data_IF_713038675772
#
_entry.id   IF_713038675772
#
_cell.length_a   1.000
_cell.length_b   1.000
_cell.length_c   1.000
_cell.angle_alpha   90.00
_cell.angle_beta   90.00
_cell.angle_gamma   90.00
#
_symmetry.space_group_name_H-M   'P 1'
#
loop_
_entity.id
_entity.type
_entity.pdbx_description
1 polymer ?
#
# COMPACT_ATOMS: atom_id res chain seq x y z
N UNK A 1 -1.07 31.61 8.66
CA UNK A 1 -2.49 30.97 8.84
C UNK A 1 -2.49 30.62 7.25
N UNK A 2 -1.74 28.90 7.24
CA UNK A 2 -2.00 28.70 6.12
C UNK A 2 -3.36 28.29 5.64
N UNK A 3 -3.44 29.42 3.99
CA UNK A 3 -4.71 28.87 3.47
C UNK A 3 -5.42 27.53 2.83
N UNK A 4 -5.86 27.02 3.49
CA UNK A 4 -6.81 25.90 2.79
C UNK A 4 -7.58 25.86 1.41
N UNK A 5 -7.59 27.25 0.68
CA UNK A 5 -7.91 27.54 -0.54
C UNK A 5 -6.43 26.73 -1.96
N UNK A 6 -5.51 26.63 -1.48
CA UNK A 6 -4.17 26.47 -1.51
C UNK A 6 -4.21 24.70 -2.32
N UNK A 7 -4.76 24.20 -1.56
CA UNK A 7 -4.29 22.53 -1.91
C UNK A 7 -4.96 21.82 -2.75
N UNK A 8 -6.00 22.57 -3.83
CA UNK A 8 -6.14 21.66 -5.13
C UNK A 8 -5.14 22.11 -6.11
N UNK A 9 -4.41 23.35 -6.05
CA UNK A 9 -3.32 24.07 -6.75
C UNK A 9 -2.15 23.16 -6.24
N UNK A 10 -1.57 22.65 -5.07
CA UNK A 10 -0.82 21.99 -4.91
C UNK A 10 -0.48 20.55 -5.18
N UNK A 11 -1.70 19.99 -5.29
CA UNK A 11 -2.09 18.36 -5.97
C UNK A 11 -2.06 18.67 -7.21
N UNK A 12 -2.06 19.54 -8.09
CA UNK A 12 -2.06 19.79 -9.22
C UNK A 12 -0.59 19.97 -10.02
N UNK A 13 0.32 20.27 -8.71
CA UNK A 13 1.69 20.56 -9.34
C UNK A 13 2.66 20.02 -8.75
N UNK A 14 2.17 19.20 -7.68
CA UNK A 14 3.05 18.44 -6.87
C UNK A 14 2.60 16.85 -6.96
N UNK A 15 3.12 15.62 -7.15
CA UNK A 15 5.05 15.61 -7.15
C UNK A 15 4.85 16.45 -8.90
N UNK A 16 6.10 17.16 -8.54
CA UNK A 16 6.75 17.09 -10.07
C UNK A 16 7.01 15.74 -10.78
N UNK A 17 7.22 15.84 -11.93
CA UNK A 17 7.74 14.69 -13.34
C UNK A 17 8.95 13.99 -12.26
N UNK A 18 9.63 14.77 -12.07
CA UNK A 18 11.09 14.03 -11.10
C UNK A 18 10.54 13.92 -9.75
N UNK A 19 9.46 13.76 -9.34
CA UNK A 19 9.17 13.42 -7.94
C UNK A 19 9.18 14.14 -7.00
N UNK A 20 9.28 15.30 -7.09
CA UNK A 20 9.44 16.29 -6.23
C UNK A 20 8.26 17.10 -5.53
N UNK A 21 7.97 17.42 -4.31
CA UNK A 21 7.22 17.81 -3.14
C UNK A 21 8.03 19.62 -3.18
N UNK A 22 8.63 20.71 -3.85
CA UNK A 22 9.02 21.19 -3.26
C UNK A 22 10.57 20.84 -3.24
N UNK A 23 10.82 20.96 -1.87
CA UNK A 23 12.91 20.90 -1.76
C UNK A 23 12.56 19.17 -1.35
N UNK A 24 12.07 18.73 -0.74
CA UNK A 24 11.84 17.40 -0.44
C UNK A 24 11.09 15.95 -1.92
N UNK A 25 11.88 15.17 -2.14
CA UNK A 25 11.52 13.89 -2.68
C UNK A 25 12.11 13.84 -3.57
N UNK A 26 12.31 13.47 -4.77
CA UNK A 26 13.08 12.64 -5.55
C UNK A 26 13.47 11.26 -5.69
N UNK A 27 14.35 10.43 -6.39
CA UNK A 27 14.58 8.98 -6.46
C UNK A 27 16.02 9.24 -6.35
N UNK A 28 16.33 8.46 -5.46
CA UNK A 28 18.07 8.21 -5.48
C UNK A 28 18.53 6.65 -5.62
N UNK A 29 17.82 6.50 -6.99
CA UNK A 29 18.48 4.85 -7.24
C UNK A 29 19.55 4.47 -7.20
N UNK A 30 20.18 3.36 -7.27
CA UNK A 30 21.19 2.92 -7.47
C UNK A 30 21.15 2.53 -9.20
N UNK A 31 22.46 2.81 -10.07
CA UNK A 31 22.33 2.93 -11.95
C UNK A 31 21.48 1.46 -12.09
N UNK A 32 22.24 0.68 -11.91
CA UNK A 32 21.80 -0.74 -12.06
C UNK A 32 20.08 -1.32 -11.90
N UNK A 33 19.19 -0.21 -10.38
CA UNK A 33 18.16 -0.44 -10.53
C UNK A 33 16.98 0.65 -11.41
N UNK A 34 17.32 1.80 -11.93
CA UNK A 34 16.72 2.56 -12.90
C UNK A 34 15.97 2.19 -14.14
N UNK A 35 16.10 1.39 -14.28
CA UNK A 35 15.67 0.11 -15.70
C UNK A 35 14.23 -0.36 -15.37
N UNK A 36 14.58 -0.87 -13.90
CA UNK A 36 13.44 -1.79 -13.26
C UNK A 36 12.26 -0.71 -13.04
N UNK A 37 12.73 0.64 -12.08
CA UNK A 37 12.38 0.95 -11.56
C UNK A 37 11.18 1.61 -12.67
N UNK A 38 12.14 2.36 -13.39
CA UNK A 38 11.47 2.91 -15.01
C UNK A 38 10.13 2.18 -16.02
N UNK A 39 10.27 0.68 -15.67
CA UNK A 39 9.34 -0.04 -16.18
C UNK A 39 7.76 -0.08 -15.43
N UNK A 40 8.00 0.20 -13.84
CA UNK A 40 7.44 -0.27 -13.37
C UNK A 40 6.54 1.33 -13.56
N UNK A 41 7.12 3.10 -13.63
CA UNK A 41 6.59 3.84 -13.33
C UNK A 41 5.78 4.25 -15.10
N UNK A 42 6.46 3.61 -16.00
CA UNK A 42 5.69 3.60 -17.00
C UNK A 42 4.71 2.56 -17.63
N UNK A 43 4.33 1.76 -16.86
CA UNK A 43 3.10 0.83 -16.54
C UNK A 43 2.15 1.08 -15.61
N UNK A 44 2.70 2.38 -14.51
CA UNK A 44 1.67 2.69 -13.82
C UNK A 44 1.11 4.01 -14.67
N UNK A 45 1.32 4.73 -14.95
CA UNK A 45 1.02 5.86 -16.10
C UNK A 45 0.35 5.26 -17.17
N UNK A 46 0.51 4.51 -17.98
CA UNK A 46 -0.11 3.73 -18.93
C UNK A 46 -1.28 3.20 -17.92
N UNK A 47 -2.00 2.60 -16.89
CA UNK A 47 -3.10 2.03 -16.88
C UNK A 47 -3.66 2.60 -15.56
N UNK A 48 -3.11 4.04 -14.73
CA UNK A 48 -3.39 3.60 -13.39
C UNK A 48 -4.36 4.55 -13.48
N UNK A 49 -5.17 5.42 -14.44
CA UNK A 49 -6.05 6.13 -14.91
C UNK A 49 -7.38 5.69 -15.80
N UNK A 50 -6.99 3.89 -15.85
CA UNK A 50 -7.82 3.52 -17.31
C UNK A 50 -8.99 2.97 -16.12
N UNK A 51 -10.41 3.26 -17.05
CA UNK A 51 -11.31 2.42 -15.72
C UNK A 51 -11.28 1.01 -15.64
N UNK A 52 -10.36 0.33 -16.47
CA UNK A 52 -10.50 -1.51 -16.23
C UNK A 52 -9.94 -1.50 -14.94
N UNK A 53 -8.37 -0.72 -15.30
CA UNK A 53 -7.77 -1.07 -13.24
C UNK A 53 -8.31 -0.14 -12.43
N UNK A 54 -8.83 0.82 -12.52
CA UNK A 54 -9.35 1.61 -11.54
C UNK A 54 -10.90 0.53 -11.06
N UNK A 55 -11.45 0.09 -11.73
CA UNK A 55 -12.74 -0.97 -11.62
C UNK A 55 -12.23 -2.50 -10.78
N UNK A 56 -11.17 -2.79 -11.78
CA UNK A 56 -10.63 -4.38 -10.81
C UNK A 56 -9.93 -4.28 -9.65
N UNK A 57 -9.65 -3.05 -9.76
CA UNK A 57 -8.63 -2.44 -8.22
C UNK A 57 -10.17 -2.19 -6.47
N UNK A 58 -10.99 -1.42 -7.26
CA UNK A 58 -12.13 -1.35 -6.20
C UNK A 58 -13.04 -2.53 -5.83
N UNK A 59 -13.02 -3.70 -7.23
CA UNK A 59 -13.70 -4.39 -6.98
C UNK A 59 -12.90 -5.80 -5.93
N UNK A 60 -11.67 -5.86 -6.34
CA UNK A 60 -10.78 -6.30 -5.15
C UNK A 60 -10.94 -5.82 -3.39
N UNK A 61 -10.91 -4.17 -3.53
CA UNK A 61 -10.89 -4.06 -2.62
C UNK A 61 -12.34 -3.77 -1.68
N UNK A 62 -13.35 -4.30 -2.46
CA UNK A 62 -14.42 -4.42 -1.55
C UNK A 62 -14.88 -5.63 -1.28
N UNK A 63 -14.91 -6.82 -2.56
CA UNK A 63 -14.91 -8.31 -2.47
C UNK A 63 -13.88 -9.17 -1.61
N UNK A 64 -13.12 -8.65 -2.02
CA UNK A 64 -11.49 -9.12 -1.43
C UNK A 64 -10.99 -9.13 0.49
N UNK A 65 -10.74 -7.59 0.38
CA UNK A 65 -9.70 -7.45 1.15
C UNK A 65 -11.61 -6.65 2.45
N UNK A 66 -12.28 -6.35 1.98
CA UNK A 66 -13.35 -6.07 2.93
C UNK A 66 -13.58 -3.95 3.22
N UNK A 67 -13.18 -3.82 2.05
CA UNK A 67 -12.58 -2.34 2.29
C UNK A 67 -13.84 -1.39 1.99
N UNK A 68 -14.25 -0.45 2.27
CA UNK A 68 -14.05 0.25 3.43
C UNK A 68 -13.94 -0.41 4.42
N UNK A 69 -12.81 -0.42 5.66
CA UNK A 69 -13.30 -0.57 7.30
C UNK A 69 -13.91 0.44 7.57
N UNK A 70 -14.26 0.05 8.30
CA UNK A 70 -15.04 1.47 9.73
C UNK A 70 -14.20 2.29 10.09
N UNK A 71 -14.72 3.11 10.52
CA UNK A 71 -14.06 4.25 12.09
C UNK A 71 -14.93 3.82 12.82
N UNK A 72 -14.16 3.24 14.21
CA UNK A 72 -14.96 3.14 15.28
C UNK A 72 -14.84 3.88 16.63
N UNK A 73 -16.15 4.26 16.96
CA UNK A 73 -15.83 5.39 18.55
C UNK A 73 -15.99 4.49 19.58
N UNK A 74 -14.43 4.87 20.48
CA UNK A 74 -14.20 4.01 21.64
C UNK A 74 -14.89 4.89 22.87
N UNK A 75 -16.34 4.38 23.18
CA UNK A 75 -17.06 5.01 24.07
C UNK A 75 -16.38 5.20 25.28
N UNK A 76 -16.31 4.07 25.63
CA UNK A 76 -15.95 3.42 26.76
C UNK A 76 -14.75 4.12 27.20
N UNK A 77 -13.55 3.81 26.28
CA UNK A 77 -12.03 4.43 26.47
C UNK A 77 -12.17 6.15 26.70
N UNK A 78 -13.27 6.58 25.41
CA UNK A 78 -13.16 8.48 25.40
C UNK A 78 -13.70 9.09 27.00
N UNK A 79 -14.77 8.12 27.51
CA UNK A 79 -15.08 8.28 28.75
C UNK A 79 -13.99 7.90 29.98
N UNK A 80 -13.13 7.59 29.89
CA UNK A 80 -12.01 7.09 30.67
C UNK A 80 -10.65 7.77 30.59
N UNK A 81 -10.69 8.73 29.47
CA UNK A 81 -9.81 9.71 29.48
C UNK A 81 -10.26 10.86 28.90
N UNK A 82 -11.39 11.51 29.18
CA UNK A 82 -12.15 12.26 29.72
C UNK A 82 -12.68 13.75 28.93
N UNK A 83 -11.26 14.37 28.53
CA UNK A 83 -11.46 15.71 27.50
C UNK A 83 -10.99 14.90 26.42
N UNK A 84 -11.35 13.70 25.55
CA UNK A 84 -11.11 13.33 24.38
C UNK A 84 -11.90 12.30 23.44
N UNK A 85 -12.21 12.68 22.44
CA UNK A 85 -13.19 11.25 21.78
C UNK A 85 -11.56 10.64 20.87
N UNK A 86 -12.12 9.30 21.44
CA UNK A 86 -10.83 8.45 20.89
C UNK A 86 -11.68 7.76 19.56
N UNK A 87 -11.26 7.60 18.56
CA UNK A 87 -11.96 6.58 17.32
C UNK A 87 -10.46 5.82 16.52
N UNK A 88 -10.87 4.39 16.32
CA UNK A 88 -10.19 3.75 15.40
C UNK A 88 -10.31 3.44 14.33
N UNK A 89 -9.72 3.79 12.86
CA UNK A 89 -9.91 2.72 11.71
C UNK A 89 -9.24 1.29 12.33
N UNK A 90 -10.47 0.78 11.71
CA UNK A 90 -10.04 -0.43 12.06
C UNK A 90 -9.67 -1.40 10.77
N UNK A 91 -8.36 -1.50 10.78
CA UNK A 91 -7.41 -1.90 9.71
C UNK A 91 -7.38 -3.37 10.26
N UNK A 92 -7.95 -3.63 11.50
CA UNK A 92 -7.66 -5.28 11.81
C UNK A 92 -9.07 -5.82 10.82
N UNK A 93 -9.73 -5.42 10.44
CA UNK A 93 -10.90 -6.44 9.68
C UNK A 93 -10.30 -6.06 8.03
N UNK A 94 -9.82 -5.29 7.46
CA UNK A 94 -9.02 -6.18 6.38
C UNK A 94 -8.27 -7.27 6.70
N UNK A 95 -8.71 -8.11 5.35
CA UNK A 95 -8.05 -9.08 5.10
C UNK A 95 -6.98 -8.98 5.71
N UNK A 96 -6.47 -10.01 6.07
CA UNK A 96 -5.05 -10.33 6.67
C UNK A 96 -4.80 -9.74 8.20
N UNK A 97 -5.92 -8.71 8.46
CA UNK A 97 -5.86 -8.64 9.79
C UNK A 97 -4.72 -7.13 9.90
N UNK A 98 -4.08 -6.26 8.77
CA UNK A 98 -3.16 -5.36 8.80
C UNK A 98 -3.43 -4.30 7.51
N UNK A 99 -2.98 -3.33 7.42
CA UNK A 99 -3.08 -2.49 6.35
C UNK A 99 -2.00 -2.64 5.50
N UNK A 100 -1.11 -3.55 5.61
CA UNK A 100 -0.35 -4.31 4.60
C UNK A 100 -1.46 -4.45 3.26
N UNK A 101 -2.23 -5.40 3.26
CA UNK A 101 -2.38 -5.19 1.95
C UNK A 101 -3.23 -4.71 1.17
N UNK A 102 -3.83 -3.04 1.69
CA UNK A 102 -4.36 -2.26 0.97
C UNK A 102 -2.71 -1.66 -0.35
N UNK A 103 -1.74 -1.63 -0.33
CA UNK A 103 -0.78 -1.64 -1.14
C UNK A 103 -0.49 -2.88 -1.83
N UNK A 104 -0.17 -4.24 -1.09
CA UNK A 104 -0.09 -5.50 -1.99
C UNK A 104 -0.82 -5.46 -3.30
N UNK A 105 -2.17 -5.75 -2.89
CA UNK A 105 -3.37 -5.89 -3.74
C UNK A 105 -3.30 -4.97 -4.81
N UNK A 106 -2.57 -3.32 -4.70
CA UNK A 106 -2.58 -2.45 -6.03
C UNK A 106 -1.27 -3.11 -6.54
N UNK A 107 0.14 -2.58 -6.20
CA UNK A 107 1.18 -3.76 -6.03
C UNK A 107 0.73 -4.94 -7.52
N UNK A 108 0.35 -5.67 -6.53
CA UNK A 108 0.36 -6.89 -7.34
C UNK A 108 -0.63 -7.02 -8.70
N UNK A 109 -1.73 -6.23 -8.48
CA UNK A 109 -2.68 -6.11 -9.89
C UNK A 109 -1.60 -5.06 -10.78
N UNK A 110 -0.90 -4.14 -10.73
CA UNK A 110 0.01 -4.22 -11.55
C UNK A 110 0.95 -4.85 -12.08
N UNK A 111 1.26 -5.70 -11.61
CA UNK A 111 2.46 -6.80 -11.95
C UNK A 111 1.72 -7.46 -12.86
N UNK A 112 0.50 -7.70 -12.71
CA UNK A 112 -0.43 -8.45 -13.29
C UNK A 112 -0.24 -7.92 -14.77
N UNK A 113 -0.77 -6.70 -14.68
CA UNK A 113 -0.76 -6.21 -15.92
C UNK A 113 0.58 -5.99 -16.98
N UNK A 114 1.83 -6.01 -15.84
CA UNK A 114 2.89 -5.63 -16.56
C UNK A 114 3.31 -7.39 -17.13
N UNK A 115 2.55 -7.96 -16.76
CA UNK A 115 2.79 -9.69 -17.39
C UNK A 115 4.01 -10.21 -15.90
N UNK A 116 4.43 -9.79 -14.93
CA UNK A 116 4.85 -10.40 -13.81
C UNK A 116 4.21 -12.04 -13.49
N UNK A 117 5.24 -12.22 -13.35
CA UNK A 117 4.94 -14.19 -12.92
C UNK A 117 5.06 -14.31 -11.25
N UNK A 118 6.04 -13.39 -10.46
CA UNK A 118 6.43 -13.44 -9.37
C UNK A 118 6.16 -12.16 -8.43
N UNK A 119 6.24 -12.22 -7.29
CA UNK A 119 6.34 -10.95 -6.42
C UNK A 119 7.27 -11.56 -5.29
N UNK A 120 8.29 -10.64 -5.46
CA UNK A 120 9.08 -10.62 -3.87
C UNK A 120 8.98 -9.24 -3.36
N UNK A 121 9.12 -9.48 -1.93
CA UNK A 121 9.52 -8.48 -0.87
C UNK A 121 10.48 -8.89 0.30
N UNK A 122 10.48 -7.89 0.96
CA UNK A 122 11.44 -7.88 2.46
C UNK A 122 10.37 -7.64 3.23
N UNK A 123 10.89 -8.36 4.71
CA UNK A 123 9.69 -8.21 5.59
C UNK A 123 10.52 -8.37 6.95
N UNK A 124 9.92 -7.55 8.09
CA UNK A 124 11.11 -7.48 9.44
C UNK A 124 10.27 -8.50 10.40
N UNK A 125 8.76 -7.60 10.55
CA UNK A 125 8.18 -8.05 11.40
C UNK A 125 7.18 -9.57 10.99
N UNK A 126 7.15 -9.51 9.19
CA UNK A 126 6.07 -10.69 8.87
C UNK A 126 4.86 -10.06 8.05
N UNK A 127 4.42 -9.12 8.47
CA UNK A 127 2.57 -8.58 8.20
C UNK A 127 2.47 -8.27 6.40
N UNK A 128 4.06 -7.96 6.38
CA UNK A 128 4.28 -7.37 4.75
C UNK A 128 4.26 -8.83 3.70
N UNK A 129 4.85 -9.62 4.65
CA UNK A 129 5.25 -11.02 3.76
C UNK A 129 3.78 -12.05 3.46
N UNK A 130 3.01 -11.86 4.74
CA UNK A 130 2.01 -12.25 4.95
C UNK A 130 0.92 -11.74 3.73
N UNK A 131 0.79 -10.17 3.66
CA UNK A 131 0.36 -9.51 2.39
C UNK A 131 0.80 -10.06 0.97
N UNK A 132 1.93 -9.70 1.01
CA UNK A 132 2.80 -9.93 -0.94
C UNK A 132 2.31 -11.57 -0.78
N UNK A 133 2.53 -12.29 -0.10
CA UNK A 133 2.27 -13.91 -0.58
C UNK A 133 0.28 -14.16 -0.76
N UNK A 134 -0.32 -13.45 0.25
CA UNK A 134 -1.84 -13.50 0.09
C UNK A 134 -1.76 -12.58 -1.65
N UNK A 135 -1.47 -11.84 -1.97
CA UNK A 135 -1.17 -11.11 -3.23
C UNK A 135 -1.14 -11.89 -4.05
N UNK A 136 -0.18 -12.73 -4.27
CA UNK A 136 0.87 -13.36 -5.13
C UNK A 136 -0.41 -14.76 -5.48
N UNK A 137 -0.57 -14.96 -4.46
CA UNK A 137 -1.80 -16.12 -4.09
C UNK A 137 -3.30 -15.90 -4.94
N UNK A 138 -3.93 -14.55 -4.49
CA UNK A 138 -4.95 -13.99 -5.47
C UNK A 138 -4.69 -14.00 -6.78
N UNK A 139 -3.65 -13.62 -7.38
CA UNK A 139 -3.26 -13.16 -9.10
C UNK A 139 -2.59 -14.36 -9.53
N UNK A 140 -2.10 -15.77 -8.58
CA UNK A 140 -1.94 -16.79 -9.37
C UNK A 140 -0.23 -16.56 -9.46
N UNK A 141 0.67 -15.81 -8.91
CA UNK A 141 1.49 -15.47 -8.98
C UNK A 141 2.90 -16.53 -7.96
N UNK A 142 3.98 -16.70 -8.38
CA UNK A 142 4.96 -16.85 -7.80
C UNK A 142 5.25 -15.69 -6.53
N UNK A 143 5.83 -16.23 -5.10
CA UNK A 143 6.40 -15.16 -4.73
C UNK A 143 7.39 -15.79 -3.17
N UNK A 144 8.62 -14.84 -3.25
CA UNK A 144 9.83 -15.13 -2.56
C UNK A 144 9.61 -13.90 -1.07
N UNK A 145 9.92 -14.19 0.17
CA UNK A 145 9.28 -13.28 1.15
C UNK A 145 11.31 -13.18 1.48
N UNK A 146 11.72 -12.36 1.78
CA UNK A 146 13.28 -12.06 2.40
C UNK A 146 12.74 -11.88 3.96
N UNK A 147 13.24 -12.87 4.89
CA UNK A 147 13.21 -11.89 6.00
C UNK A 147 14.51 -12.47 7.14
N UNK A 148 14.87 -11.06 8.28
CA UNK A 148 16.40 -11.21 8.82
C UNK A 148 16.36 -12.72 9.96
N UNK A 149 17.08 -13.23 10.02
CA UNK A 149 17.28 -14.81 11.41
C UNK A 149 16.62 -13.80 11.99
N UNK A 150 17.10 -12.95 12.33
CA UNK A 150 16.44 -12.56 14.41
C UNK A 150 15.23 -12.41 14.16
N UNK A 151 14.78 -12.09 13.24
CA UNK A 151 13.31 -11.53 12.99
C UNK A 151 12.36 -12.74 12.87
N UNK A 152 12.19 -13.81 12.14
CA UNK A 152 12.06 -15.03 12.05
C UNK A 152 11.98 -15.55 13.27
N UNK A 153 12.97 -15.92 14.11
CA UNK A 153 13.00 -15.84 15.69
C UNK A 153 11.91 -15.23 16.11
N UNK A 154 12.23 -14.02 16.53
CA UNK A 154 10.90 -13.28 17.41
C UNK A 154 9.54 -12.98 16.73
N UNK A 155 9.59 -13.30 15.25
CA UNK A 155 7.96 -13.19 14.50
C UNK A 155 7.42 -14.34 13.96
N UNK A 156 8.03 -15.50 14.47
CA UNK A 156 7.41 -17.15 14.33
C UNK A 156 6.01 -17.19 13.72
N UNK A 157 5.29 -17.10 14.60
CA UNK A 157 3.73 -16.72 14.50
C UNK A 157 3.41 -16.45 13.30
N UNK A 158 3.98 -15.16 12.41
CA UNK A 158 3.39 -14.71 11.09
C UNK A 158 4.40 -15.18 9.97
#
# INVERSE_FOLDING_TARGET
MNNYRDFENYLKKFPTKDGYFGEFGGAFLPPELEPAFKEADDAYEAICHSAQFINELRRIRKEFQGRPTPVYHCERLSKLFGNCQIYLKREDLNHTGAHKLNHCMGEGLLAKYMGKTKLIAETGAGQHGVAIATAAAYFGMECDVYMGEVDIAKQHPN
#
